data_IF_361475831414
#
_entry.id   IF_361475831414
#
_cell.length_a   1.000
_cell.length_b   1.000
_cell.length_c   1.000
_cell.angle_alpha   90.00
_cell.angle_beta   90.00
_cell.angle_gamma   90.00
#
_symmetry.space_group_name_H-M   'P 1'
#
loop_
_entity.id
_entity.type
_entity.pdbx_description
1 polymer ?
#
# COMPACT_ATOMS: atom_id res chain seq x y z
N UNK A 1 -16.24 16.40 -17.38
CA UNK A 1 -17.08 16.80 -16.43
C UNK A 1 -18.50 16.98 -16.73
N UNK A 2 -18.42 18.22 -18.09
CA UNK A 2 -19.85 18.83 -18.63
C UNK A 2 -20.16 17.77 -19.90
N UNK A 3 -19.64 17.25 -20.03
CA UNK A 3 -20.11 16.33 -21.32
C UNK A 3 -20.40 14.90 -20.88
N UNK A 4 -19.68 14.53 -19.76
CA UNK A 4 -20.46 13.36 -19.02
C UNK A 4 -22.01 13.53 -17.64
N UNK A 5 -21.96 14.78 -17.74
CA UNK A 5 -23.21 15.05 -16.93
C UNK A 5 -24.44 15.35 -18.32
N UNK A 6 -24.49 15.22 -18.81
CA UNK A 6 -25.72 14.81 -20.00
C UNK A 6 -25.88 13.26 -20.61
N UNK A 7 -24.96 12.93 -19.78
CA UNK A 7 -25.42 11.24 -19.77
C UNK A 7 -26.22 10.70 -19.51
N UNK A 8 -28.04 10.33 -20.04
CA UNK A 8 -29.07 9.82 -19.34
C UNK A 8 -28.66 8.89 -18.29
N UNK A 9 -29.46 8.79 -16.99
CA UNK A 9 -29.01 7.73 -15.92
C UNK A 9 -27.67 8.04 -15.25
N UNK A 10 -26.41 8.43 -15.78
CA UNK A 10 -25.30 9.29 -14.88
C UNK A 10 -25.67 10.48 -14.02
N UNK A 11 -25.46 10.55 -12.65
CA UNK A 11 -25.53 11.42 -11.86
C UNK A 11 -24.30 11.58 -11.30
N UNK A 12 -24.21 13.36 -11.42
CA UNK A 12 -23.10 13.09 -10.68
C UNK A 12 -22.56 13.54 -9.28
N UNK A 13 -22.69 13.48 -8.07
CA UNK A 13 -22.62 13.12 -6.79
C UNK A 13 -20.56 13.64 -6.36
N UNK A 14 -20.92 15.17 -5.65
CA UNK A 14 -19.52 14.71 -5.00
C UNK A 14 -19.38 14.11 -3.86
N UNK A 15 -18.77 14.25 -3.26
CA UNK A 15 -18.18 13.59 -1.71
C UNK A 15 -19.26 14.12 -0.76
N UNK A 16 -18.83 16.07 -1.30
CA UNK A 16 -19.50 17.00 -0.27
C UNK A 16 -21.16 16.70 -0.40
N UNK A 17 -21.61 16.53 -1.59
CA UNK A 17 -22.82 16.29 -0.99
C UNK A 17 -23.36 15.19 -0.44
N UNK A 18 -22.37 14.14 -0.59
CA UNK A 18 -22.91 12.88 0.65
C UNK A 18 -23.06 13.14 1.54
N UNK A 19 -21.90 14.10 1.97
CA UNK A 19 -21.47 14.66 3.34
C UNK A 19 -21.92 15.43 3.98
N UNK A 20 -22.83 16.08 3.15
CA UNK A 20 -23.74 17.45 3.55
C UNK A 20 -25.10 17.23 3.48
N UNK A 21 -25.36 15.60 3.38
CA UNK A 21 -26.74 15.26 2.90
C UNK A 21 -27.71 15.47 4.21
N UNK A 22 -29.09 15.67 3.74
CA UNK A 22 -29.66 16.18 4.55
C UNK A 22 -30.75 14.99 4.75
N UNK A 23 -30.91 14.28 5.61
CA UNK A 23 -31.82 13.26 5.58
C UNK A 23 -33.09 13.55 5.56
N UNK A 24 -34.20 13.17 4.47
CA UNK A 24 -35.82 13.23 4.58
C UNK A 24 -36.47 12.27 5.70
N UNK A 25 -35.50 10.99 6.17
CA UNK A 25 -36.12 10.43 7.01
C UNK A 25 -35.45 10.40 8.63
N UNK A 26 -35.58 10.01 9.82
CA UNK A 26 -35.15 10.16 10.88
C UNK A 26 -34.60 8.76 10.65
N UNK A 27 -33.35 8.44 11.05
CA UNK A 27 -32.59 6.91 11.25
C UNK A 27 -32.79 6.52 12.58
N UNK A 28 -32.83 5.08 12.64
CA UNK A 28 -32.94 4.65 13.89
C UNK A 28 -31.84 4.94 14.74
N UNK A 29 -32.11 5.16 16.10
CA UNK A 29 -31.15 5.13 17.19
C UNK A 29 -30.31 4.68 16.88
N UNK A 30 -30.62 2.97 17.69
CA UNK A 30 -29.60 1.90 17.50
C UNK A 30 -28.59 1.71 16.41
N UNK A 31 -29.29 1.25 15.12
CA UNK A 31 -28.44 1.15 14.09
C UNK A 31 -27.41 2.63 13.82
N UNK A 32 -27.82 3.61 13.89
CA UNK A 32 -26.77 4.62 14.23
C UNK A 32 -25.56 4.29 15.15
N UNK A 33 -26.08 4.12 16.30
CA UNK A 33 -25.28 3.75 17.44
C UNK A 33 -24.04 2.65 17.28
N UNK A 34 -24.69 1.87 16.71
CA UNK A 34 -24.17 0.18 16.36
C UNK A 34 -23.38 0.67 15.12
N UNK A 35 -23.15 1.40 14.22
CA UNK A 35 -22.15 1.89 13.24
C UNK A 35 -21.22 2.41 13.81
N UNK A 36 -21.60 3.66 14.44
CA UNK A 36 -20.81 4.72 14.92
C UNK A 36 -19.84 4.31 15.98
N UNK A 37 -20.27 3.53 16.77
CA UNK A 37 -20.00 2.77 18.01
C UNK A 37 -18.53 1.70 17.35
N UNK A 38 -19.08 0.94 16.16
CA UNK A 38 -18.05 -0.36 15.68
C UNK A 38 -17.15 0.62 14.78
N UNK A 39 -17.13 1.63 13.41
CA UNK A 39 -16.09 1.94 12.98
C UNK A 39 -15.12 2.91 13.66
N UNK A 40 -15.74 3.79 14.83
CA UNK A 40 -14.82 4.41 15.49
C UNK A 40 -13.86 3.62 16.74
N UNK A 41 -14.32 2.42 17.27
CA UNK A 41 -13.63 1.35 17.91
C UNK A 41 -12.45 0.69 16.50
N UNK A 42 -12.38 0.97 15.51
CA UNK A 42 -11.30 0.67 14.80
C UNK A 42 -10.17 0.99 14.91
N UNK A 43 -8.95 0.34 15.25
CA UNK A 43 -7.78 1.37 15.17
C UNK A 43 -7.04 2.12 13.59
N UNK A 44 -7.64 1.15 12.54
CA UNK A 44 -7.48 2.46 11.45
C UNK A 44 -8.18 3.12 10.87
N UNK A 45 -9.10 3.15 11.83
CA UNK A 45 -10.23 4.69 11.35
C UNK A 45 -9.57 5.48 12.29
N UNK A 46 -9.28 5.51 13.34
CA UNK A 46 -8.28 6.50 14.07
C UNK A 46 -7.00 7.39 13.35
N UNK A 47 -6.31 6.60 12.71
CA UNK A 47 -5.11 6.54 12.17
C UNK A 47 -5.48 7.41 10.83
N UNK A 48 -6.95 7.01 10.02
CA UNK A 48 -6.85 7.81 8.84
C UNK A 48 -7.76 8.96 9.38
N UNK A 49 -8.21 9.22 10.66
CA UNK A 49 -9.08 10.59 10.97
C UNK A 49 -8.12 11.53 10.82
N UNK A 50 -6.82 11.05 11.60
CA UNK A 50 -5.40 11.48 12.35
C UNK A 50 -4.86 11.71 10.70
N UNK A 51 -4.47 11.15 9.98
CA UNK A 51 -3.76 11.43 8.65
C UNK A 51 -4.60 13.11 8.19
N UNK A 52 -5.99 13.16 7.69
CA UNK A 52 -6.51 14.05 7.05
C UNK A 52 -5.92 15.59 7.84
N UNK A 53 -6.13 15.39 8.84
CA UNK A 53 -6.04 16.66 10.40
C UNK A 53 -7.16 18.02 9.99
N UNK A 54 -7.62 17.87 10.76
CA UNK A 54 -8.03 19.60 10.47
C UNK A 54 -7.77 20.74 10.65
N UNK A 55 -7.85 21.42 10.16
CA UNK A 55 -7.78 22.68 9.98
C UNK A 55 -8.11 24.12 11.44
N UNK A 56 -6.94 24.45 11.42
CA UNK A 56 -5.56 24.68 10.81
C UNK A 56 -5.00 23.20 10.84
N UNK A 57 -4.14 22.58 9.82
CA UNK A 57 -2.89 21.76 9.90
C UNK A 57 -2.42 21.24 11.09
N UNK A 58 -2.33 21.68 12.40
CA UNK A 58 -1.75 21.46 13.79
C UNK A 58 -2.58 20.82 14.21
N UNK A 59 -4.11 20.31 14.13
CA UNK A 59 -4.89 19.28 14.53
C UNK A 59 -5.83 19.75 15.36
N UNK A 60 -6.80 19.70 15.17
CA UNK A 60 -8.11 19.18 15.79
C UNK A 60 -7.54 18.36 16.54
N UNK A 61 -7.48 18.06 17.89
CA UNK A 61 -7.31 16.64 18.77
C UNK A 61 -8.14 15.87 18.14
N UNK A 62 -7.89 14.23 18.32
CA UNK A 62 -8.53 12.96 17.78
C UNK A 62 -10.23 13.32 18.59
N UNK A 63 -10.89 14.02 19.41
CA UNK A 63 -11.56 14.37 20.07
C UNK A 63 -12.54 15.33 19.26
N UNK A 64 -12.50 16.36 18.73
CA UNK A 64 -13.41 17.22 17.72
C UNK A 64 -13.24 16.61 16.30
N UNK A 65 -12.39 15.96 16.48
CA UNK A 65 -12.14 15.10 14.77
C UNK A 65 -13.57 14.00 14.70
N UNK A 66 -13.71 13.47 16.00
CA UNK A 66 -15.08 12.38 16.05
C UNK A 66 -16.03 13.23 15.87
N UNK A 67 -16.56 14.64 16.12
CA UNK A 67 -17.51 15.03 16.24
C UNK A 67 -17.89 15.44 14.65
N UNK A 68 -16.74 15.72 13.93
CA UNK A 68 -16.90 16.05 12.40
C UNK A 68 -17.77 14.45 12.06
N UNK A 69 -17.10 13.63 11.71
CA UNK A 69 -17.15 11.79 11.61
C UNK A 69 -17.84 11.48 11.85
N UNK A 70 -18.48 11.45 12.77
CA UNK A 70 -19.99 11.23 13.55
C UNK A 70 -21.03 11.57 12.89
N UNK A 71 -20.86 13.24 12.58
CA UNK A 71 -21.62 13.67 11.56
C UNK A 71 -21.62 13.31 10.07
N UNK A 72 -20.62 13.12 9.76
CA UNK A 72 -20.16 12.08 8.11
C UNK A 72 -20.69 11.05 8.61
N UNK A 73 -20.79 10.07 9.42
CA UNK A 73 -21.61 8.51 9.36
C UNK A 73 -23.08 9.15 9.58
N UNK A 74 -23.58 9.98 9.87
CA UNK A 74 -25.01 10.05 9.61
C UNK A 74 -25.62 10.12 8.21
N UNK A 75 -24.77 11.37 8.12
CA UNK A 75 -25.13 11.99 6.32
C UNK A 75 -24.92 10.37 5.42
N UNK A 76 -23.79 10.00 5.68
CA UNK A 76 -23.51 9.19 4.70
C UNK A 76 -24.32 7.87 4.93
N UNK A 77 -24.63 7.22 6.08
CA UNK A 77 -25.22 6.21 6.60
C UNK A 77 -27.04 6.68 5.89
N UNK A 78 -27.54 7.84 5.99
CA UNK A 78 -28.85 8.31 5.60
C UNK A 78 -28.79 8.19 4.22
N UNK A 79 -27.98 8.63 3.47
CA UNK A 79 -27.56 8.71 1.91
C UNK A 79 -28.12 7.31 0.90
N UNK A 80 -26.92 6.43 1.67
CA UNK A 80 -26.85 4.71 1.50
C UNK A 80 -28.51 4.34 1.37
N UNK A 81 -29.16 4.66 2.28
CA UNK A 81 -30.49 3.95 3.04
C UNK A 81 -31.37 4.96 1.72
N UNK A 82 -30.97 6.52 1.81
CA UNK A 82 -32.63 7.09 1.23
C UNK A 82 -32.15 6.76 -0.41
N UNK A 83 -31.35 6.69 -0.69
CA UNK A 83 -30.89 6.40 -2.17
C UNK A 83 -30.75 4.81 -2.85
N UNK A 84 -31.60 3.94 -1.77
CA UNK A 84 -31.22 2.26 -2.14
C UNK A 84 -30.30 2.43 -2.97
N UNK A 85 -28.97 2.66 -2.80
CA UNK A 85 -27.68 2.44 -3.24
C UNK A 85 -27.35 0.81 -3.09
N UNK A 86 -27.48 -0.16 -4.45
CA UNK A 86 -27.10 -1.24 -4.66
C UNK A 86 -25.50 -2.06 -4.37
N UNK A 87 -24.92 -1.34 -4.84
CA UNK A 87 -23.33 -1.06 -4.65
C UNK A 87 -22.75 -0.23 -4.75
N UNK A 88 -21.31 -0.23 -4.20
CA UNK A 88 -20.11 0.81 -4.61
C UNK A 88 -18.88 0.31 -5.19
N UNK A 89 -18.44 1.21 -6.06
CA UNK A 89 -17.20 1.23 -6.90
C UNK A 89 -16.06 2.24 -6.85
N UNK A 90 -15.13 1.84 -5.56
CA UNK A 90 -13.99 2.72 -5.60
C UNK A 90 -13.12 1.74 -6.51
N UNK A 91 -12.18 3.31 -7.26
CA UNK A 91 -11.04 3.10 -8.25
C UNK A 91 -9.79 2.59 -7.65
N UNK A 92 -9.98 2.31 -6.36
CA UNK A 92 -8.93 2.64 -5.25
C UNK A 92 -9.48 1.99 -3.66
N UNK A 93 -8.75 1.07 -3.30
CA UNK A 93 -8.79 1.35 -1.76
C UNK A 93 -9.20 2.05 -1.28
N UNK A 94 -10.13 2.57 -0.51
CA UNK A 94 -10.60 3.76 0.02
C UNK A 94 -9.46 4.25 1.09
N UNK A 95 -8.92 5.37 1.12
CA UNK A 95 -7.74 5.72 2.12
C UNK A 95 -7.89 7.36 2.25
N UNK A 96 -8.95 7.73 2.27
CA UNK A 96 -9.26 9.39 2.43
C UNK A 96 -10.36 9.17 3.51
N UNK A 97 -10.50 10.09 4.55
CA UNK A 97 -11.80 10.08 5.75
C UNK A 97 -12.58 9.79 5.67
N UNK A 98 -13.39 10.09 4.61
CA UNK A 98 -14.70 10.19 4.01
C UNK A 98 -15.31 8.82 3.25
N UNK A 99 -14.63 8.27 2.28
CA UNK A 99 -14.27 6.92 1.75
C UNK A 99 -13.94 6.04 2.69
N UNK A 100 -13.43 6.11 3.77
CA UNK A 100 -13.22 5.04 4.32
C UNK A 100 -14.69 4.99 5.19
N UNK A 101 -15.20 6.08 5.69
CA UNK A 101 -16.78 6.21 6.19
C UNK A 101 -17.59 5.70 5.33
N UNK A 102 -17.39 5.89 3.96
CA UNK A 102 -18.48 5.62 3.13
C UNK A 102 -18.52 3.81 2.82
N UNK A 103 -17.09 3.50 3.01
CA UNK A 103 -16.64 2.00 2.63
C UNK A 103 -17.23 0.96 4.16
N UNK A 104 -17.27 1.66 5.37
CA UNK A 104 -17.48 0.95 6.33
C UNK A 104 -19.16 0.75 6.99
N UNK A 105 -19.90 2.36 6.10
CA UNK A 105 -21.05 2.24 6.09
C UNK A 105 -22.10 0.98 5.14
N UNK A 106 -21.31 1.29 3.63
CA UNK A 106 -21.74 0.01 2.68
C UNK A 106 -21.61 -1.88 3.72
N UNK A 107 -20.46 -1.56 4.06
CA UNK A 107 -20.19 -2.84 4.46
C UNK A 107 -21.32 -3.26 5.91
N UNK A 108 -21.23 -2.74 6.85
CA UNK A 108 -22.40 -2.82 7.68
C UNK A 108 -24.34 -2.49 7.30
N UNK A 109 -24.44 -1.79 6.15
CA UNK A 109 -25.44 -2.04 5.51
C UNK A 109 -25.64 -3.46 4.61
N UNK A 110 -24.41 -4.38 4.46
CA UNK A 110 -24.73 -5.20 3.41
C UNK A 110 -25.02 -4.80 1.96
N UNK A 111 -23.96 -3.76 1.57
CA UNK A 111 -23.96 -3.01 0.62
C UNK A 111 -22.69 -3.64 -0.13
N UNK A 112 -22.88 -3.93 -1.57
CA UNK A 112 -21.82 -4.62 -2.02
C UNK A 112 -20.59 -3.69 -2.39
N UNK A 113 -19.34 -3.88 -1.89
CA UNK A 113 -18.09 -2.92 -1.86
C UNK A 113 -17.14 -3.49 -3.17
N UNK A 114 -17.10 -2.97 -3.95
CA UNK A 114 -15.98 -3.03 -4.94
C UNK A 114 -14.98 -2.15 -4.92
N UNK A 115 -13.35 -2.67 -4.84
CA UNK A 115 -12.31 -1.91 -5.64
C UNK A 115 -11.61 -2.58 -6.37
N UNK A 116 -11.01 -1.62 -7.64
CA UNK A 116 -9.45 -1.84 -8.24
C UNK A 116 -8.10 -1.95 -7.43
N UNK A 117 -7.82 -2.88 -7.31
CA UNK A 117 -6.64 -3.32 -7.20
C UNK A 117 -5.37 -3.17 -7.79
N UNK A 118 -4.10 -2.32 -7.73
CA UNK A 118 -3.10 -2.98 -8.38
C UNK A 118 -2.81 -4.40 -7.99
N UNK A 119 -2.46 -5.46 -9.39
CA UNK A 119 -1.96 -6.61 -9.11
C UNK A 119 -0.99 -6.82 -8.35
N UNK A 120 0.31 -7.67 -9.03
CA UNK A 120 1.70 -7.24 -8.83
C UNK A 120 2.60 -6.77 -9.30
N UNK A 121 2.06 -6.45 -10.52
CA UNK A 121 2.98 -5.18 -11.23
C UNK A 121 2.02 -4.29 -11.86
N UNK A 122 2.87 -3.27 -11.68
CA UNK A 122 1.88 -2.05 -11.91
C UNK A 122 1.28 -1.29 -13.10
N UNK A 123 1.11 -2.56 -14.32
CA UNK A 123 0.57 -1.91 -15.32
C UNK A 123 -0.90 -2.82 -15.26
N UNK A 124 -0.73 -4.27 -14.13
CA UNK A 124 -1.62 -4.98 -13.89
C UNK A 124 -2.58 -4.95 -12.84
N UNK A 125 -4.33 -5.26 -12.80
CA UNK A 125 -4.91 -4.58 -12.05
C UNK A 125 -6.08 -5.57 -11.82
N UNK A 126 -6.45 -5.98 -10.42
CA UNK A 126 -7.72 -6.89 -10.31
C UNK A 126 -8.79 -6.06 -9.93
N UNK A 127 -10.18 -6.81 -9.58
CA UNK A 127 -10.99 -6.54 -9.14
C UNK A 127 -11.19 -7.05 -7.71
N UNK A 128 -11.90 -6.47 -6.47
CA UNK A 128 -12.37 -7.49 -5.27
C UNK A 128 -13.67 -6.74 -5.01
N UNK A 129 -14.27 -8.10 -4.01
CA UNK A 129 -15.89 -7.74 -3.48
C UNK A 129 -15.41 -7.94 -2.44
N UNK A 130 -15.72 -6.69 -1.32
CA UNK A 130 -15.95 -6.84 0.18
C UNK A 130 -15.28 -5.69 0.33
N UNK A 131 -14.79 -5.35 2.20
CA UNK A 131 -14.11 -4.66 2.21
C UNK A 131 -12.78 -4.74 3.12
N UNK A 132 -11.50 -3.94 2.82
CA UNK A 132 -10.62 -4.59 3.67
C UNK A 132 -9.73 -5.77 3.80
N UNK A 133 -10.39 -6.59 5.27
CA UNK A 133 -9.78 -7.96 5.21
C UNK A 133 -10.85 -8.94 4.40
N UNK A 134 -11.63 -8.71 4.59
CA UNK A 134 -13.19 -9.02 4.06
C UNK A 134 -13.40 -9.42 2.28
N UNK A 135 -12.26 -9.02 2.09
CA UNK A 135 -12.42 -9.16 0.25
C UNK A 135 -11.88 -10.76 -0.09
N UNK A 136 -12.73 -10.52 -1.32
CA UNK A 136 -12.87 -11.76 -2.18
C UNK A 136 -12.25 -11.22 -3.51
N UNK A 137 -11.39 -11.94 -4.57
CA UNK A 137 -11.16 -12.07 -5.82
C UNK A 137 -12.79 -11.96 -6.49
N UNK A 138 -12.59 -10.93 -7.31
CA UNK A 138 -14.16 -11.19 -7.69
C UNK A 138 -14.22 -12.06 -9.33
N UNK A 139 -12.94 -12.13 -9.61
CA UNK A 139 -12.90 -12.11 -10.87
C UNK A 139 -11.86 -13.73 -11.04
N UNK A 140 -12.12 -15.28 -11.59
CA UNK A 140 -11.43 -16.34 -11.82
C UNK A 140 -11.83 -16.11 -13.14
N UNK A 141 -10.18 -16.56 -14.03
CA UNK A 141 -10.22 -16.08 -15.29
C UNK A 141 -10.97 -15.04 -16.02
N UNK A 142 -10.60 -14.14 -15.84
CA UNK A 142 -10.83 -13.04 -16.38
C UNK A 142 -9.76 -13.23 -18.31
N UNK A 143 -11.13 -13.39 -19.20
CA UNK A 143 -11.18 -13.44 -20.66
C UNK A 143 -10.79 -11.61 -20.82
N UNK A 144 -9.07 -11.62 -20.61
CA UNK A 144 -8.85 -10.42 -21.48
C UNK A 144 -8.60 -10.20 -22.79
N UNK A 145 -8.55 -9.32 -22.97
CA UNK A 145 -8.54 -8.88 -24.39
C UNK A 145 -6.88 -9.40 -25.16
N UNK A 146 -6.11 -9.18 -24.22
CA UNK A 146 -5.03 -9.42 -24.26
C UNK A 146 -4.64 -11.23 -24.55
N UNK A 147 -3.28 -11.23 -24.71
CA UNK A 147 -2.97 -12.53 -25.36
C UNK A 147 -1.76 -13.33 -24.04
N UNK A 148 -1.78 -14.42 -24.01
CA UNK A 148 -0.91 -15.19 -22.89
C UNK A 148 0.38 -14.72 -23.23
N UNK A 149 1.10 -14.97 -24.40
CA UNK A 149 1.93 -14.31 -25.03
C UNK A 149 2.55 -13.07 -24.34
N UNK A 150 1.67 -12.19 -24.80
CA UNK A 150 1.42 -10.66 -24.67
C UNK A 150 1.78 -10.66 -22.88
N UNK A 151 1.27 -11.11 -22.20
CA UNK A 151 1.67 -10.99 -20.54
C UNK A 151 3.11 -11.51 -20.46
N UNK A 152 3.51 -12.92 -21.26
CA UNK A 152 4.92 -13.68 -20.56
C UNK A 152 5.60 -12.43 -21.54
N UNK A 153 5.57 -11.79 -22.62
CA UNK A 153 6.95 -10.76 -23.00
C UNK A 153 6.65 -9.76 -22.39
N UNK A 154 5.87 -9.30 -21.90
CA UNK A 154 6.14 -7.72 -20.82
C UNK A 154 6.34 -8.39 -19.42
N UNK A 155 6.26 -9.58 -18.72
CA UNK A 155 6.49 -9.78 -17.48
C UNK A 155 8.27 -10.30 -17.88
N UNK A 156 8.48 -11.23 -19.16
CA UNK A 156 9.91 -11.49 -19.04
C UNK A 156 10.89 -10.02 -19.40
N UNK A 157 10.27 -8.99 -19.81
CA UNK A 157 10.77 -7.60 -19.92
C UNK A 157 11.32 -7.17 -18.49
N UNK A 158 10.55 -7.03 -17.80
CA UNK A 158 10.16 -6.47 -16.46
C UNK A 158 11.32 -7.15 -15.59
N UNK A 159 10.92 -8.79 -15.72
CA UNK A 159 12.32 -9.26 -14.58
C UNK A 159 13.83 -9.51 -15.03
N UNK A 160 13.79 -8.84 -16.28
CA UNK A 160 15.40 -8.46 -17.17
C UNK A 160 15.58 -6.94 -16.10
N UNK A 161 14.36 -6.35 -16.31
CA UNK A 161 14.80 -5.58 -15.50
C UNK A 161 15.22 -5.15 -14.06
N UNK A 162 14.55 -5.91 -13.51
CA UNK A 162 14.34 -6.51 -11.94
C UNK A 162 16.21 -7.15 -11.51
N UNK A 163 16.57 -8.15 -12.64
CA UNK A 163 17.74 -8.78 -12.26
C UNK A 163 18.29 -7.85 -12.53
N UNK A 164 18.51 -7.24 -13.42
CA UNK A 164 19.65 -6.02 -14.11
C UNK A 164 19.99 -5.56 -12.35
N UNK A 165 20.34 -3.58 -13.04
CA UNK A 165 20.64 -3.11 -11.46
C UNK A 165 19.57 -2.25 -11.35
N UNK A 166 19.93 -1.34 -9.93
CA UNK A 166 19.24 -0.77 -9.22
C UNK A 166 18.66 0.51 -9.71
N UNK A 167 19.69 1.27 -10.86
CA UNK A 167 18.95 2.22 -10.93
C UNK A 167 17.94 2.13 -12.16
N UNK A 168 18.56 1.33 -12.90
CA UNK A 168 17.11 0.80 -13.89
C UNK A 168 16.13 0.11 -13.31
N UNK A 169 15.44 -0.15 -12.72
CA UNK A 169 14.68 -1.02 -11.73
C UNK A 169 14.14 -0.06 -11.16
N UNK A 170 14.74 1.41 -10.74
CA UNK A 170 14.17 2.16 -9.86
C UNK A 170 13.19 2.98 -10.81
N UNK A 171 11.68 3.11 -10.39
CA UNK A 171 10.86 3.91 -10.70
C UNK A 171 11.00 5.65 -11.23
N UNK A 172 10.44 6.14 -12.38
CA UNK A 172 11.02 7.34 -12.91
C UNK A 172 10.41 8.46 -12.37
N UNK A 173 9.28 8.25 -11.46
CA UNK A 173 9.09 9.15 -10.36
C UNK A 173 9.94 9.57 -8.97
N UNK A 174 10.28 8.19 -8.93
CA UNK A 174 11.45 8.20 -8.05
C UNK A 174 12.92 9.20 -8.14
N UNK A 175 13.12 8.34 -9.26
CA UNK A 175 14.27 9.01 -10.01
C UNK A 175 14.52 10.62 -9.35
N UNK A 176 13.23 11.21 -10.27
CA UNK A 176 13.37 12.84 -9.90
C UNK A 176 13.51 13.35 -8.97
N UNK A 177 13.44 12.65 -7.49
CA UNK A 177 12.91 13.34 -6.43
C UNK A 177 14.27 13.20 -5.47
N UNK A 178 15.35 12.30 -6.27
CA UNK A 178 16.84 12.43 -5.41
C UNK A 178 17.54 13.76 -5.89
N UNK A 179 18.53 14.16 -4.99
CA UNK A 179 18.91 15.16 -5.15
C UNK A 179 20.51 14.73 -6.17
N UNK A 180 21.31 15.41 -5.73
CA UNK A 180 23.14 15.01 -6.44
C UNK A 180 24.18 14.91 -5.45
N UNK A 181 24.90 13.59 -5.29
CA UNK A 181 26.31 13.90 -4.58
C UNK A 181 26.01 13.61 -2.99
N UNK A 182 26.40 14.29 -2.09
CA UNK A 182 26.20 14.36 -0.72
C UNK A 182 24.63 15.18 -0.11
N UNK A 183 23.67 15.59 -1.38
CA UNK A 183 22.36 15.85 -1.35
C UNK A 183 21.38 15.34 -1.63
N UNK A 184 21.61 13.65 -2.07
CA UNK A 184 20.89 12.82 -2.87
C UNK A 184 20.01 13.07 -2.10
N UNK A 185 19.85 12.08 -0.85
CA UNK A 185 18.46 12.19 0.18
C UNK A 185 17.95 13.24 0.69
N UNK A 186 18.54 14.01 0.98
CA UNK A 186 18.31 15.50 1.80
C UNK A 186 19.39 16.68 1.46
N UNK A 187 18.27 17.69 0.41
CA UNK A 187 18.96 19.05 0.07
C UNK A 187 17.99 19.65 0.62
N UNK A 188 19.28 20.35 1.80
CA UNK A 188 18.45 22.10 2.40
C UNK A 188 18.00 23.16 1.52
N UNK A 189 18.84 23.13 -0.20
CA UNK A 189 19.15 24.25 -0.63
C UNK A 189 17.51 23.91 -1.83
N UNK A 190 17.12 22.66 -2.17
CA UNK A 190 15.89 22.95 -3.10
C UNK A 190 14.55 23.94 -2.69
N UNK A 191 14.09 23.94 -1.51
CA UNK A 191 12.76 25.10 -1.45
C UNK A 191 13.41 25.80 -0.78
N UNK A 192 14.22 27.11 -0.75
CA UNK A 192 14.06 27.71 0.21
C UNK A 192 13.19 28.83 0.53
N UNK A 193 11.80 28.74 -0.30
CA UNK A 193 10.55 29.37 -0.10
C UNK A 193 9.58 28.31 1.26
N UNK A 194 9.76 26.82 1.01
CA UNK A 194 9.56 26.37 1.76
C UNK A 194 10.27 26.32 3.34
N UNK A 195 11.16 26.30 3.41
CA UNK A 195 12.20 26.45 4.52
C UNK A 195 11.50 27.51 5.39
N UNK A 196 10.91 29.17 4.72
CA UNK A 196 10.66 30.45 5.48
C UNK A 196 9.24 30.10 5.84
N UNK A 197 8.26 29.66 4.66
CA UNK A 197 7.22 29.80 5.11
C UNK A 197 6.43 28.42 5.75
N UNK A 198 7.31 27.20 6.23
CA UNK A 198 6.96 26.01 6.84
C UNK A 198 8.17 25.27 7.33
N UNK A 199 9.20 25.97 8.79
CA UNK A 199 10.36 25.76 8.92
C UNK A 199 10.46 24.57 9.93
N UNK A 200 8.99 24.34 10.65
CA UNK A 200 8.96 23.33 11.41
C UNK A 200 9.23 21.68 10.37
N UNK A 201 8.51 22.26 9.08
CA UNK A 201 8.49 20.93 8.32
C UNK A 201 9.69 20.24 7.79
N UNK A 202 11.29 21.24 7.47
CA UNK A 202 12.05 21.50 7.27
C UNK A 202 13.28 20.69 8.49
N UNK A 203 12.89 21.82 9.71
CA UNK A 203 13.73 20.96 10.73
C UNK A 203 13.17 19.82 11.21
N UNK A 204 12.22 19.36 10.77
CA UNK A 204 11.45 17.84 11.48
C UNK A 204 12.52 17.05 10.42
N UNK A 205 12.30 17.14 9.00
CA UNK A 205 12.78 16.00 8.05
C UNK A 205 14.57 16.34 8.40
N UNK A 206 15.19 17.65 8.67
CA UNK A 206 16.53 17.84 9.14
C UNK A 206 17.09 16.65 10.12
N UNK A 207 16.15 17.22 11.31
CA UNK A 207 16.60 16.54 12.61
C UNK A 207 15.87 14.91 12.23
N UNK A 208 15.34 14.39 12.00
CA UNK A 208 15.53 12.76 11.47
C UNK A 208 16.22 12.06 10.93
N UNK A 209 16.52 12.87 9.69
CA UNK A 209 17.56 12.36 9.01
C UNK A 209 19.06 12.56 9.29
N UNK A 210 19.30 13.37 10.05
CA UNK A 210 20.54 13.26 10.79
C UNK A 210 20.92 12.22 11.70
N UNK A 211 19.71 12.00 12.74
CA UNK A 211 19.27 10.83 13.84
C UNK A 211 19.61 9.57 13.27
N UNK A 212 18.96 9.16 12.06
CA UNK A 212 18.95 8.43 11.06
C UNK A 212 20.01 7.76 10.76
N UNK A 213 20.11 8.44 9.88
CA UNK A 213 22.43 8.45 9.60
C UNK A 213 23.13 8.54 10.46
N UNK A 214 22.97 9.24 11.65
CA UNK A 214 24.10 8.87 12.78
C UNK A 214 23.34 7.34 13.55
N UNK A 215 22.49 6.90 13.27
CA UNK A 215 22.53 6.12 13.77
C UNK A 215 22.54 4.58 13.16
N UNK A 216 22.37 4.65 11.90
CA UNK A 216 22.64 4.02 11.00
C UNK A 216 23.81 2.95 10.88
N UNK A 217 24.29 1.63 10.42
CA UNK A 217 25.47 1.11 11.01
C UNK A 217 25.82 0.02 9.27
N UNK A 218 26.59 -0.13 9.15
CA UNK A 218 27.07 -0.74 7.90
C UNK A 218 27.44 -1.60 8.44
N UNK A 219 26.41 -3.08 7.82
CA UNK A 219 27.59 -4.50 8.28
C UNK A 219 27.80 -4.91 6.84
N UNK A 220 29.14 -5.82 7.21
CA UNK A 220 29.10 -6.87 5.98
C UNK A 220 27.70 -7.49 5.99
N UNK A 221 27.82 -7.39 4.86
CA UNK A 221 26.58 -7.97 4.32
C UNK A 221 26.60 -9.37 3.91
N UNK A 222 27.88 -9.50 3.48
CA UNK A 222 28.31 -11.26 3.19
C UNK A 222 28.07 -12.26 3.89
N UNK A 223 29.15 -11.80 5.56
CA UNK A 223 29.54 -12.53 6.53
C UNK A 223 28.11 -12.63 7.58
N UNK A 224 27.53 -11.50 7.55
CA UNK A 224 26.24 -11.19 8.78
C UNK A 224 25.06 -11.97 8.27
N UNK A 225 24.48 -12.96 9.21
CA UNK A 225 23.27 -13.42 9.15
C UNK A 225 21.95 -12.37 9.25
N UNK A 226 21.09 -11.78 8.07
CA UNK A 226 19.99 -10.90 8.44
C UNK A 226 18.90 -11.73 7.41
N UNK A 227 17.73 -10.81 8.03
CA UNK A 227 16.90 -9.96 7.67
C UNK A 227 16.44 -8.87 6.87
N UNK A 228 15.75 -8.41 6.30
CA UNK A 228 16.06 -6.97 5.89
C UNK A 228 14.35 -6.93 5.88
N UNK A 229 14.05 -5.59 6.27
CA UNK A 229 12.68 -4.74 6.56
C UNK A 229 13.00 -3.32 6.08
N UNK A 230 12.28 -3.74 5.10
CA UNK A 230 11.95 -1.86 3.79
C UNK A 230 10.96 -1.29 4.88
N UNK A 231 11.49 -0.30 5.46
CA UNK A 231 9.93 0.68 6.08
C UNK A 231 9.42 1.25 4.81
N UNK A 232 7.70 1.52 4.95
CA UNK A 232 7.62 2.19 3.38
C UNK A 232 7.27 3.81 4.12
N UNK A 233 7.36 4.48 2.88
CA UNK A 233 6.81 6.37 3.23
C UNK A 233 5.74 6.24 3.80
N UNK A 234 5.49 6.96 4.48
CA UNK A 234 4.23 7.38 5.28
C UNK A 234 3.55 8.91 5.49
N UNK A 235 2.27 9.39 5.12
CA UNK A 235 0.88 8.31 4.81
C UNK A 235 0.92 7.90 3.56
N UNK A 236 1.37 6.73 3.20
CA UNK A 236 0.75 5.79 1.77
C UNK A 236 -0.24 5.12 2.30
N UNK A 237 -1.14 5.08 1.07
CA UNK A 237 -2.30 4.17 0.90
C UNK A 237 -1.76 2.76 0.84
N UNK A 238 -0.43 2.11 0.50
CA UNK A 238 -0.33 0.86 0.70
C UNK A 238 0.43 0.65 1.99
N UNK A 239 0.36 1.56 3.03
CA UNK A 239 0.61 1.22 4.09
C UNK A 239 -0.60 1.71 5.53
N UNK A 240 -1.04 2.86 4.66
CA UNK A 240 -2.57 3.03 5.57
C UNK A 240 -3.75 3.41 4.78
N UNK A 241 -4.51 2.30 4.47
CA UNK A 241 -5.07 1.18 5.24
C UNK A 241 -4.13 -0.12 5.16
N UNK A 242 -3.75 -0.47 3.62
CA UNK A 242 -3.78 -1.30 3.37
C UNK A 242 -2.74 -2.45 4.51
N UNK A 243 -2.11 -1.85 5.51
CA UNK A 243 -0.66 -2.15 5.95
C UNK A 243 -1.29 -3.16 7.35
N UNK A 244 -3.11 -3.07 7.87
CA UNK A 244 -3.40 -3.49 8.60
C UNK A 244 -3.04 -2.92 9.75
N UNK A 245 -2.70 -4.11 10.79
CA UNK A 245 -2.39 -3.65 12.38
C UNK A 245 -0.63 -3.19 12.08
N UNK A 246 -0.22 -3.58 10.66
CA UNK A 246 1.00 -3.75 10.55
C UNK A 246 1.57 -1.63 10.13
N UNK A 247 0.54 -1.14 10.17
CA UNK A 247 0.50 0.65 9.81
C UNK A 247 1.32 1.18 10.40
N UNK A 248 1.68 0.58 12.03
CA UNK A 248 2.54 0.67 12.80
C UNK A 248 3.26 0.06 12.63
N UNK A 249 4.51 0.52 11.72
CA UNK A 249 6.27 -0.17 11.41
C UNK A 249 6.91 -0.25 12.88
N UNK A 250 7.17 0.28 13.54
CA UNK A 250 7.96 0.41 14.66
C UNK A 250 7.38 -1.36 15.53
N UNK A 251 5.88 -1.45 15.53
CA UNK A 251 5.60 -2.85 16.04
C UNK A 251 5.72 -3.77 14.88
N UNK A 252 5.94 -3.38 13.60
CA UNK A 252 5.88 -4.87 12.59
C UNK A 252 7.27 -5.00 12.82
N UNK A 253 8.40 -3.93 12.46
CA UNK A 253 9.82 -4.31 12.66
C UNK A 253 10.09 -5.11 14.08
N UNK A 254 9.37 -5.02 15.34
CA UNK A 254 9.52 -5.41 16.84
C UNK A 254 8.83 -6.96 16.85
N UNK A 255 7.91 -6.73 15.91
CA UNK A 255 7.63 -8.28 15.94
C UNK A 255 8.28 -9.02 15.19
N UNK A 256 8.35 -8.53 13.69
CA UNK A 256 9.44 -9.63 13.44
C UNK A 256 10.85 -9.93 13.99
N UNK A 257 11.77 -8.74 14.46
CA UNK A 257 12.62 -9.25 15.52
C UNK A 257 12.87 -10.20 16.51
N UNK A 258 11.49 -10.32 17.45
CA UNK A 258 11.25 -11.29 18.59
C UNK A 258 10.68 -12.59 17.35
N UNK A 259 10.78 -12.90 16.29
CA UNK A 259 10.77 -14.33 15.24
C UNK A 259 11.55 -14.98 14.80
N UNK A 260 12.99 -13.95 14.31
CA UNK A 260 14.26 -14.30 14.07
C UNK A 260 14.82 -14.87 14.69
N UNK A 261 15.61 -16.17 14.12
CA UNK A 261 16.43 -16.91 15.06
C UNK A 261 17.24 -16.25 15.63
N UNK A 262 18.02 -16.97 16.77
CA UNK A 262 19.33 -16.56 17.39
C UNK A 262 20.41 -16.07 16.67
N UNK A 263 21.46 -14.80 16.77
CA UNK A 263 22.56 -14.53 15.83
C UNK A 263 22.11 -14.10 14.49
N UNK A 264 20.51 -13.95 14.67
CA UNK A 264 20.14 -13.71 13.21
C UNK A 264 19.82 -11.58 13.34
N UNK A 265 20.31 -10.60 12.31
CA UNK A 265 20.14 -9.40 12.51
C UNK A 265 19.04 -9.02 11.41
N UNK A 266 18.15 -7.76 12.09
CA UNK A 266 16.91 -7.36 11.35
C UNK A 266 17.57 -6.07 10.55
N UNK A 267 17.97 -5.61 9.86
CA UNK A 267 17.99 -4.77 8.97
C UNK A 267 16.89 -3.96 8.24
N UNK A 268 16.87 -2.69 9.09
CA UNK A 268 15.62 -2.13 9.15
C UNK A 268 16.25 -0.43 8.16
N UNK A 269 15.19 -0.67 6.47
CA UNK A 269 15.74 0.39 5.74
C UNK A 269 14.35 1.57 5.63
N UNK A 270 14.92 2.45 5.90
CA UNK A 270 14.25 3.58 5.15
C UNK A 270 13.53 3.79 4.11
N UNK A 271 12.17 4.28 3.61
CA UNK A 271 12.26 4.90 2.38
C UNK A 271 12.68 5.80 1.81
N UNK A 272 13.60 6.45 1.04
CA UNK A 272 13.94 7.54 0.38
C UNK A 272 12.96 8.75 0.80
N UNK A 273 11.89 9.04 0.04
CA UNK A 273 10.72 9.38 0.42
C UNK A 273 10.46 10.39 1.90
N UNK A 274 10.63 9.82 2.07
CA UNK A 274 10.78 10.33 3.69
C UNK A 274 11.23 11.04 4.20
N UNK A 275 12.56 11.44 3.41
CA UNK A 275 13.28 12.62 3.77
C UNK A 275 13.39 13.65 2.42
N UNK A 276 13.34 12.93 0.75
CA UNK A 276 13.40 13.91 -0.31
C UNK A 276 11.65 14.25 -0.25
N UNK A 277 10.58 13.86 0.01
CA UNK A 277 9.36 14.75 0.08
C UNK A 277 8.95 15.45 1.25
N UNK A 278 8.37 14.74 2.34
CA UNK A 278 8.07 15.00 3.02
C UNK A 278 8.19 14.23 4.91
N UNK A 279 8.80 14.75 5.83
CA UNK A 279 8.78 14.12 6.96
C UNK A 279 8.30 14.68 8.33
N UNK A 280 6.90 13.79 8.68
CA UNK A 280 5.99 13.99 9.14
C UNK A 280 5.90 13.41 10.62
N UNK A 281 6.26 14.48 12.21
CA UNK A 281 6.22 13.78 12.85
C UNK A 281 5.33 12.63 13.81
N UNK A 282 3.60 13.43 13.27
CA UNK A 282 2.83 12.04 13.64
C UNK A 282 2.84 10.79 13.08
N UNK A 283 3.88 10.54 11.72
CA UNK A 283 3.98 8.80 11.04
C UNK A 283 5.33 8.72 11.38
N UNK A 284 6.55 9.71 11.38
CA UNK A 284 7.59 9.24 11.88
C UNK A 284 8.78 10.31 12.60
N UNK A 285 8.99 9.95 13.92
CA UNK A 285 9.85 10.25 14.21
C UNK A 285 11.45 10.28 14.64
N UNK A 286 11.91 10.93 15.50
CA UNK A 286 13.42 10.69 15.80
C UNK A 286 12.93 9.03 16.94
N UNK A 287 11.65 9.44 17.52
CA UNK A 287 11.31 8.41 18.63
C UNK A 287 11.05 6.89 17.98
N UNK A 288 10.57 6.86 16.92
CA UNK A 288 10.55 5.67 15.70
C UNK A 288 11.52 5.39 16.08
N UNK A 289 12.19 5.88 15.29
CA UNK A 289 14.50 5.27 14.96
C UNK A 289 14.81 5.03 16.21
N UNK A 290 14.45 5.53 17.38
CA UNK A 290 15.08 5.25 18.69
C UNK A 290 15.12 4.06 19.06
N UNK A 291 13.17 4.07 19.14
CA UNK A 291 12.67 2.23 19.63
C UNK A 291 13.42 1.34 18.50
N UNK A 292 13.59 1.79 17.55
CA UNK A 292 13.99 0.80 16.55
C UNK A 292 15.45 0.21 16.77
N UNK A 293 16.37 1.30 17.28
CA UNK A 293 18.24 1.17 17.20
C UNK A 293 17.99 0.62 18.54
N UNK A 294 16.72 0.49 19.58
CA UNK A 294 17.03 0.00 20.99
C UNK A 294 17.01 -1.77 21.33
N UNK A 295 16.04 -2.41 20.15
CA UNK A 295 15.95 -3.44 19.76
C UNK A 295 17.18 -4.05 19.54
N UNK A 296 17.83 -5.27 20.57
CA UNK A 296 19.24 -5.86 20.42
C UNK A 296 19.44 -6.42 18.85
N UNK A 297 18.80 -6.94 18.37
CA UNK A 297 19.15 -7.48 17.49
C UNK A 297 18.62 -6.99 16.27
N UNK A 298 18.26 -5.20 16.35
CA UNK A 298 18.11 -4.60 15.19
C UNK A 298 19.00 -3.67 14.91
N UNK A 299 19.50 -3.19 13.55
CA UNK A 299 20.35 -2.19 12.89
C UNK A 299 19.51 -1.33 12.14
N UNK A 300 19.98 -0.25 12.17
CA UNK A 300 19.30 0.63 11.15
C UNK A 300 20.30 0.76 10.15
N UNK A 301 19.82 1.01 8.71
CA UNK A 301 20.04 0.64 7.53
C UNK A 301 20.65 2.12 6.45
N UNK A 302 21.93 2.03 6.42
CA UNK A 302 22.79 3.19 5.77
C UNK A 302 21.74 3.86 4.31
N UNK A 303 21.48 4.70 4.05
CA UNK A 303 20.72 5.49 2.58
C UNK A 303 21.04 4.99 2.03
N UNK A 304 22.50 5.14 1.84
CA UNK A 304 23.84 5.16 0.40
C UNK A 304 23.83 3.33 0.12
N UNK A 305 23.82 2.54 0.88
CA UNK A 305 23.55 0.92 0.51
C UNK A 305 22.46 0.71 -0.60
N UNK A 306 23.16 0.13 -1.71
CA UNK A 306 22.22 -0.44 -2.63
C UNK A 306 21.41 -1.48 -2.11
N UNK A 307 20.24 -1.18 -2.73
CA UNK A 307 19.14 -1.87 -2.31
C UNK A 307 19.14 -3.63 -2.95
N UNK A 308 19.48 -3.34 -3.88
CA UNK A 308 19.82 -4.90 -4.82
C UNK A 308 21.12 -5.65 -4.02
N UNK A 309 21.80 -5.12 -3.81
CA UNK A 309 23.43 -5.77 -3.14
C UNK A 309 22.72 -5.86 -1.61
N UNK A 310 21.71 -5.56 -0.93
CA UNK A 310 21.10 -6.01 0.09
C UNK A 310 19.89 -6.99 -0.11
N UNK A 311 19.31 -6.60 -0.68
CA UNK A 311 18.38 -8.15 -1.12
C UNK A 311 19.19 -9.24 -1.49
N UNK A 312 20.10 -9.02 -2.24
CA UNK A 312 20.92 -10.16 -2.57
C UNK A 312 21.59 -11.05 -1.14
N UNK A 313 21.79 -10.26 -0.62
CA UNK A 313 22.56 -11.38 0.66
C UNK A 313 21.49 -10.92 1.62
N UNK A 314 20.55 -10.87 1.78
CA UNK A 314 19.71 -11.02 2.77
C UNK A 314 19.07 -12.71 3.18
N UNK A 315 18.75 -13.27 4.59
CA UNK A 315 17.84 -14.36 4.16
C UNK A 315 16.47 -14.48 3.44
N UNK A 316 15.82 -13.41 4.06
CA UNK A 316 14.49 -13.05 3.95
C UNK A 316 14.38 -11.46 3.39
N UNK A 317 13.43 -10.82 2.59
CA UNK A 317 12.99 -9.45 2.33
C UNK A 317 11.73 -9.33 3.31
N UNK A 318 11.85 -8.75 4.34
CA UNK A 318 10.39 -8.36 4.56
C UNK A 318 9.93 -6.46 4.05
N UNK A 319 8.59 -7.28 3.99
CA UNK A 319 7.65 -5.21 3.32
C UNK A 319 6.36 -5.17 4.02
N UNK A 320 5.80 -4.38 3.80
CA UNK A 320 4.33 -4.54 4.42
C UNK A 320 3.48 -4.49 3.33
N UNK A 321 3.21 -3.92 2.38
CA UNK A 321 3.21 -3.95 1.10
C UNK A 321 3.62 -3.19 -0.55
N UNK A 322 4.67 -3.56 -0.07
CA UNK A 322 6.01 -2.65 -0.93
C UNK A 322 6.51 -3.43 -2.02
N UNK A 323 6.84 -2.35 -3.25
CA UNK A 323 7.06 -3.50 -4.86
C UNK A 323 8.12 -4.06 -4.61
N UNK A 324 9.00 -4.02 -3.65
CA UNK A 324 10.44 -4.39 -3.13
C UNK A 324 10.03 -5.90 -2.82
N UNK A 325 8.67 -6.36 -2.36
CA UNK A 325 8.09 -7.96 -2.58
C UNK A 325 8.51 -8.60 -3.86
N UNK A 326 7.93 -8.08 -4.67
CA UNK A 326 8.37 -8.49 -6.58
C UNK A 326 9.59 -8.61 -6.85
N UNK A 327 10.45 -7.33 -6.24
CA UNK A 327 11.62 -7.17 -6.28
C UNK A 327 12.76 -8.51 -5.88
N UNK A 328 12.50 -8.59 -4.82
CA UNK A 328 12.68 -10.14 -3.88
C UNK A 328 12.53 -11.25 -4.76
N UNK A 329 11.67 -11.70 -4.78
CA UNK A 329 11.26 -12.97 -5.51
C UNK A 329 11.63 -12.74 -6.79
N UNK A 330 11.57 -11.87 -7.82
CA UNK A 330 12.22 -11.90 -9.06
C UNK A 330 14.29 -12.78 -8.78
N UNK A 331 14.39 -11.88 -7.58
CA UNK A 331 15.95 -11.67 -7.26
C UNK A 331 16.07 -13.42 -6.71
N UNK A 332 15.02 -14.48 -6.25
CA UNK A 332 15.19 -15.57 -5.59
C UNK A 332 15.31 -15.67 -4.25
N UNK A 333 14.78 -14.17 -3.69
CA UNK A 333 15.25 -14.15 -2.20
C UNK A 333 13.08 -14.70 -1.36
N UNK A 334 13.23 -15.57 -0.16
CA UNK A 334 12.33 -15.01 0.22
C UNK A 334 11.36 -14.06 0.71
N UNK A 335 10.44 -14.06 0.74
CA UNK A 335 9.63 -12.62 1.18
C UNK A 335 8.46 -12.98 2.14
N UNK A 336 8.40 -12.20 3.25
CA UNK A 336 7.45 -11.95 3.71
C UNK A 336 6.49 -10.25 3.44
N UNK A 337 5.15 -10.82 3.47
CA UNK A 337 4.07 -9.37 3.31
C UNK A 337 3.47 -9.24 4.37
N UNK A 338 3.22 -8.06 5.03
CA UNK A 338 2.83 -7.85 6.33
C UNK A 338 1.28 -7.48 6.26
N UNK A 339 1.33 -6.93 5.20
CA UNK A 339 0.10 -6.09 4.73
C UNK A 339 -0.76 -6.88 3.59
N UNK A 340 -1.86 -5.96 3.30
CA UNK A 340 -2.42 -6.57 1.75
C UNK A 340 -1.27 -6.80 0.67
N UNK A 341 -1.58 -8.19 -0.09
CA UNK A 341 -0.59 -8.86 -0.95
C UNK A 341 -1.10 -9.99 -1.87
N UNK A 342 -1.28 -9.68 -2.86
CA UNK A 342 -1.65 -9.85 -4.37
C UNK A 342 -0.34 -11.14 -4.60
N UNK A 343 0.84 -11.22 -4.28
CA UNK A 343 1.44 -11.68 -4.76
C UNK A 343 2.00 -13.28 -3.92
N UNK A 344 1.12 -14.14 -4.41
CA UNK A 344 0.63 -15.35 -4.12
C UNK A 344 1.31 -16.67 -4.83
N UNK A 345 2.67 -16.41 -4.42
CA UNK A 345 3.62 -17.43 -5.10
C UNK A 345 4.32 -18.69 -4.00
N UNK A 346 5.67 -19.52 -4.32
CA UNK A 346 5.83 -20.33 -3.52
C UNK A 346 7.36 -19.71 -3.11
N UNK A 347 7.62 -19.34 -1.95
CA UNK A 347 8.99 -18.63 -1.72
C UNK A 347 8.16 -17.44 -0.97
N UNK A 348 7.04 -16.81 -1.31
CA UNK A 348 6.24 -15.78 -0.42
C UNK A 348 5.58 -15.94 0.80
N UNK A 349 5.42 -15.68 1.76
CA UNK A 349 4.44 -15.71 2.75
C UNK A 349 3.39 -14.10 3.03
N UNK A 350 2.61 -14.18 3.22
CA UNK A 350 1.69 -13.30 3.41
C UNK A 350 0.99 -13.69 4.59
N UNK A 351 1.42 -12.55 5.58
CA UNK A 351 1.36 -12.55 7.02
C UNK A 351 -0.59 -12.88 7.24
N UNK A 352 -0.87 -13.98 8.29
CA UNK A 352 -1.90 -14.45 8.54
C UNK A 352 -2.31 -14.73 9.92
N UNK A 353 -1.11 -15.51 10.80
CA UNK A 353 -1.24 -15.42 12.14
C UNK A 353 0.63 -15.66 12.33
N UNK A 354 0.83 -15.02 13.84
CA UNK A 354 1.89 -15.54 14.57
C UNK A 354 2.90 -17.23 14.14
N UNK A 355 1.87 -18.45 14.32
CA UNK A 355 2.47 -19.33 13.99
C UNK A 355 2.81 -20.21 12.94
N UNK A 356 1.95 -19.50 11.67
CA UNK A 356 2.52 -19.65 10.86
C UNK A 356 3.70 -18.70 9.89
N UNK A 357 3.50 -17.67 10.12
CA UNK A 357 4.83 -16.46 10.40
C UNK A 357 5.67 -17.36 10.51
N UNK A 358 6.15 -17.56 11.69
CA UNK A 358 7.43 -18.63 12.74
C UNK A 358 7.57 -19.93 11.74
N UNK A 359 6.68 -20.85 11.53
CA UNK A 359 7.09 -21.67 10.56
C UNK A 359 7.77 -21.32 9.48
N UNK A 360 7.08 -20.07 8.63
CA UNK A 360 8.00 -19.96 7.57
C UNK A 360 9.02 -19.28 8.00
N UNK A 361 9.33 -18.50 8.91
CA UNK A 361 10.81 -18.30 9.22
C UNK A 361 12.11 -19.46 9.35
N UNK A 362 11.37 -20.22 10.14
CA UNK A 362 12.21 -21.69 10.84
C UNK A 362 12.26 -22.03 9.28
N UNK A 363 11.64 -22.13 8.84
CA UNK A 363 11.67 -22.51 7.21
C UNK A 363 12.75 -21.89 6.03
N UNK A 364 12.85 -21.08 6.07
CA UNK A 364 13.68 -19.60 5.79
C UNK A 364 15.27 -20.05 6.05
N UNK A 365 15.08 -20.23 7.19
CA UNK A 365 16.34 -20.05 8.10
C UNK A 365 17.43 -21.85 8.09
N UNK A 366 16.67 -22.53 7.70
CA UNK A 366 16.71 -24.00 7.88
C UNK A 366 17.31 -23.93 6.11
N UNK A 367 17.12 -23.21 5.06
CA UNK A 367 17.60 -23.68 3.92
C UNK A 367 16.16 -24.26 2.88
N UNK A 368 15.27 -24.63 3.62
CA UNK A 368 13.66 -25.20 2.98
C UNK A 368 13.41 -24.79 1.73
N UNK A 369 13.59 -23.25 2.04
CA UNK A 369 12.39 -22.40 0.88
C UNK A 369 13.83 -22.04 -0.39
N UNK A 370 13.52 -22.49 -1.45
CA UNK A 370 13.87 -22.27 -2.64
C UNK A 370 12.85 -21.69 -4.04
N UNK A 371 13.54 -20.81 -4.93
CA UNK A 371 12.33 -20.24 -5.58
C UNK A 371 13.18 -20.33 -7.04
N UNK A 372 12.19 -21.04 -7.80
CA UNK A 372 12.20 -21.08 -8.86
C UNK A 372 11.34 -21.23 -9.84
N UNK A 373 11.51 -21.31 -11.84
CA UNK A 373 10.38 -21.03 -12.48
C UNK A 373 9.57 -19.67 -12.36
N UNK A 374 10.39 -18.18 -11.75
CA UNK A 374 9.92 -17.24 -11.49
C UNK A 374 9.00 -16.95 -13.00
N UNK A 375 9.18 -16.39 -13.99
CA UNK A 375 8.49 -16.15 -14.94
C UNK A 375 7.20 -16.92 -15.03
N UNK A 376 7.25 -18.14 -14.71
CA UNK A 376 6.07 -19.01 -15.51
C UNK A 376 5.11 -19.08 -13.40
N UNK A 377 5.69 -18.82 -12.54
CA UNK A 377 4.87 -18.76 -11.54
C UNK A 377 3.94 -17.12 -11.32
N UNK A 378 4.87 -16.37 -11.92
CA UNK A 378 4.38 -14.68 -12.51
C UNK A 378 3.10 -14.78 -13.68
N UNK A 379 3.65 -15.52 -14.58
CA UNK A 379 2.54 -15.60 -15.63
C UNK A 379 1.35 -16.20 -15.36
N UNK A 380 1.66 -17.54 -14.51
CA UNK A 380 0.15 -18.33 -13.46
C UNK A 380 -0.39 -17.51 -12.90
N UNK A 381 0.41 -16.67 -12.17
CA UNK A 381 -0.62 -15.93 -10.65
C UNK A 381 -1.61 -15.00 -11.61
N UNK A 382 -0.62 -14.05 -12.53
CA UNK A 382 -1.32 -12.93 -13.57
C UNK A 382 -2.42 -13.72 -14.79
N UNK A 383 -1.99 -14.03 -15.31
CA UNK A 383 -3.02 -14.79 -16.36
C UNK A 383 -4.31 -15.22 -15.94
N UNK A 384 -5.55 -14.24 -16.29
CA UNK A 384 -6.79 -14.69 -16.20
C UNK A 384 -7.07 -14.42 -14.41
N UNK A 385 -6.25 -13.90 -13.61
CA UNK A 385 -6.40 -12.95 -12.66
C UNK A 385 -6.77 -11.67 -12.26
N UNK A 386 -5.61 -10.84 -13.81
CA UNK A 386 -5.62 -9.55 -13.42
C UNK A 386 -5.93 -9.00 -15.00
N UNK A 387 -6.03 -7.51 -15.57
CA UNK A 387 -6.25 -6.81 -16.41
C UNK A 387 -5.35 -6.12 -16.67
N UNK A 388 -4.75 -5.73 -18.23
CA UNK A 388 -4.11 -4.79 -18.29
C UNK A 388 -4.14 -3.29 -18.16
N UNK A 389 -3.95 -2.65 -17.74
CA UNK A 389 -3.95 -0.87 -18.32
C UNK A 389 -3.28 -0.15 -19.12
N UNK A 390 -2.19 -1.37 -19.95
CA UNK A 390 -1.08 -1.27 -20.65
C UNK A 390 -1.87 -1.43 -22.07
N UNK A 391 -1.64 -0.30 -23.24
CA UNK A 391 -2.23 -0.85 -24.53
C UNK A 391 -1.09 -0.92 -25.45
N UNK A 392 0.24 -0.87 -25.10
CA UNK A 392 1.34 -0.78 -25.53
C UNK A 392 2.17 -2.05 -26.24
N UNK A 393 2.44 -2.67 -26.57
CA UNK A 393 2.68 -3.95 -26.86
C UNK A 393 4.66 -4.07 -26.49
N UNK A 394 4.81 -5.07 -26.15
CA UNK A 394 6.25 -5.16 -25.14
C UNK A 394 7.39 -4.97 -26.03
N UNK A 395 7.27 -4.87 -27.26
CA UNK A 395 8.21 -4.50 -28.24
C UNK A 395 8.67 -2.82 -28.03
N UNK A 396 7.74 -2.15 -27.56
CA UNK A 396 7.56 -0.98 -27.42
C UNK A 396 8.12 -0.01 -25.93
N UNK A 397 9.21 0.83 -26.08
CA UNK A 397 9.18 1.67 -24.84
C UNK A 397 8.85 2.07 -24.20
N UNK A 398 7.86 0.95 -22.97
CA UNK A 398 7.20 1.23 -22.35
C UNK A 398 8.03 2.00 -20.63
N UNK A 399 7.57 3.23 -20.03
CA UNK A 399 8.06 3.14 -18.82
C UNK A 399 6.44 2.28 -17.77
N UNK A 400 6.77 1.22 -17.12
CA UNK A 400 6.01 0.49 -16.79
C UNK A 400 5.62 0.95 -15.41
N UNK A 401 5.93 2.32 -14.97
CA UNK A 401 5.47 3.12 -14.06
C UNK A 401 5.01 4.28 -14.44
N UNK A 402 4.25 4.50 -15.29
CA UNK A 402 2.90 5.15 -15.73
C UNK A 402 2.09 4.56 -15.00
N UNK A 403 1.81 4.74 -13.52
CA UNK A 403 0.83 3.75 -12.72
C UNK A 403 -0.53 4.88 -12.79
N UNK A 404 -0.99 5.74 -13.31
CA UNK A 404 -1.97 6.88 -13.58
C UNK A 404 -2.93 5.97 -14.60
N UNK A 405 -2.00 6.58 -15.88
CA UNK A 405 -2.77 5.87 -16.77
C UNK A 405 -2.81 4.94 -17.17
N UNK A 406 -2.36 3.43 -16.88
CA UNK A 406 -2.92 2.04 -16.24
C UNK A 406 -4.06 2.01 -15.64
N UNK A 407 -4.01 2.91 -14.46
CA UNK A 407 -5.13 2.93 -13.58
C UNK A 407 -6.42 3.07 -14.08
N UNK A 408 -6.26 4.11 -15.02
CA UNK A 408 -7.30 4.53 -15.53
C UNK A 408 -8.24 3.88 -16.61
N UNK A 409 -7.34 3.55 -17.12
CA UNK A 409 -8.18 2.25 -18.21
C UNK A 409 -8.03 1.24 -17.93
N UNK A 410 -7.56 0.45 -16.73
CA UNK A 410 -8.04 -0.55 -15.94
C UNK A 410 -9.30 -0.14 -15.24
N UNK A 411 -9.59 0.94 -15.09
CA UNK A 411 -11.00 1.09 -13.93
C UNK A 411 -11.61 0.90 -15.11
N UNK A 412 -11.63 1.64 -15.78
CA UNK A 412 -12.62 1.75 -17.20
C UNK A 412 -12.98 0.45 -17.89
N UNK A 413 -12.37 -0.74 -17.66
CA UNK A 413 -12.32 -1.81 -18.21
C UNK A 413 -13.01 -2.92 -17.21
N UNK A 414 -12.50 -2.87 -15.90
CA UNK A 414 -13.15 -3.50 -15.09
C UNK A 414 -14.62 -3.61 -14.64
N UNK A 415 -14.91 -1.63 -14.40
CA UNK A 415 -16.09 -1.23 -14.10
C UNK A 415 -16.90 -1.97 -15.27
N UNK A 416 -16.84 -1.25 -16.23
CA UNK A 416 -17.46 -1.95 -17.78
C UNK A 416 -17.76 -3.90 -17.24
N UNK A 417 -16.71 -4.65 -17.53
CA UNK A 417 -17.18 -5.62 -16.58
C UNK A 417 -17.84 -6.16 -15.77
N UNK A 418 -17.93 -5.46 -14.65
CA UNK A 418 -18.95 -5.45 -13.77
C UNK A 418 -20.25 -5.06 -13.75
N UNK A 419 -20.43 -3.99 -14.47
CA UNK A 419 -22.10 -3.77 -14.76
C UNK A 419 -22.17 -4.27 -16.55
N UNK A 420 -21.87 -5.37 -16.90
CA UNK A 420 -22.25 -5.89 -17.92
C UNK A 420 -22.72 -7.72 -17.61
N UNK A 421 -21.76 -8.06 -16.07
CA UNK A 421 -22.04 -8.98 -15.70
C UNK A 421 -21.42 -10.26 -17.10
N UNK A 422 -19.92 -9.88 -17.24
CA UNK A 422 -19.56 -11.33 -18.77
C UNK A 422 -18.55 -12.02 -17.26
N UNK A 423 -18.57 -11.92 -16.05
CA UNK A 423 -18.01 -12.79 -15.65
C UNK A 423 -18.97 -13.97 -13.94
N UNK A 424 -18.46 -15.00 -13.84
CA UNK A 424 -19.51 -15.63 -13.15
C UNK A 424 -18.69 -15.30 -11.52
N UNK A 425 -19.30 -15.14 -10.57
CA UNK A 425 -18.73 -15.28 -8.76
C UNK A 425 -18.60 -16.50 -8.88
N UNK A 426 -17.11 -16.24 -7.84
CA UNK A 426 -17.35 -17.54 -7.06
C UNK A 426 -18.18 -17.64 -6.41
N UNK A 427 -19.13 -19.11 -6.59
CA UNK A 427 -19.88 -19.19 -5.31
C UNK A 427 -19.74 -19.47 -4.21
N UNK A 428 -20.24 -18.48 -3.08
CA UNK A 428 -19.77 -18.29 -1.78
C UNK A 428 -19.61 -18.86 -1.15
N UNK A 429 -19.02 -19.71 -0.69
CA UNK A 429 -18.93 -20.74 0.25
C UNK A 429 -19.34 -20.56 1.87
#
# INVERSE_FOLDING_TARGET
MRELAEVPGIHFITYDTIFEYQPMHKLDPERYHEFVSGYLNNHLTARLLDREGYLPKYGIGIHNAFTYYTQAAYHILSFLIEKEISFIYFRFTPHESIEWILGNAAEFLNIDVYATEVFIFPWLYTLKKGFMRHTVDVFKELHSEDTEESYRAHIRKYVGIIKGNYDNAMPSYEKNRFGKGPYKYFNPFNDPKGVITKPHKFLNTAYNYAFYKKRSEFLDLKNTNYAVFFLHYQPERTTMPEGYEFVDQVYAAKMISLLLPEGTRLLVKEHPSMFTRQSEPKFRSVKSYQLLADLPNVSLCPMELDNFSLVDNSQVVITINGTVALEAFIRKIPVITLGRSNLKVEGVHSFSTIPELQKFVHAVFSGKIRIWNIEEQLLSLTFGNSISGLESSAEDTADYYLKYDFQEVANYKLLTKLLTQEVKWPETS
#
